data_IF_739574425452
#
_entry.id   IF_739574425452
#
_cell.length_a   1.000
_cell.length_b   1.000
_cell.length_c   1.000
_cell.angle_alpha   90.00
_cell.angle_beta   90.00
_cell.angle_gamma   90.00
#
_symmetry.space_group_name_H-M   'P 1'
#
loop_
_entity.id
_entity.type
_entity.pdbx_description
1 polymer ?
#
# COMPACT_ATOMS: atom_id res chain seq x y z
N UNK A 1 -15.00 2.08 -14.90
CA UNK A 1 -14.69 1.47 -13.81
C UNK A 1 -14.39 -0.26 -13.90
N UNK A 2 -15.66 -0.44 -12.96
CA UNK A 2 -15.79 -2.25 -13.51
C UNK A 2 -15.78 -3.08 -14.91
N UNK A 3 -16.96 -2.65 -15.70
CA UNK A 3 -16.84 -2.72 -16.90
C UNK A 3 -15.56 -2.35 -17.46
N UNK A 4 -14.69 -1.60 -17.74
CA UNK A 4 -13.57 -0.91 -17.80
C UNK A 4 -12.58 -1.74 -17.72
N UNK A 5 -12.42 -1.95 -16.46
CA UNK A 5 -11.11 -2.85 -15.77
C UNK A 5 -11.34 -4.01 -16.54
N UNK A 6 -12.54 -4.99 -16.32
CA UNK A 6 -13.38 -6.35 -16.91
C UNK A 6 -12.82 -6.53 -18.83
N UNK A 7 -13.03 -5.08 -19.16
CA UNK A 7 -12.60 -4.93 -21.01
C UNK A 7 -11.50 -4.70 -21.40
N UNK A 8 -10.79 -4.13 -20.28
CA UNK A 8 -9.20 -3.93 -21.03
C UNK A 8 -8.04 -4.38 -20.21
N UNK A 9 -8.27 -5.73 -19.43
CA UNK A 9 -7.65 -6.12 -18.35
C UNK A 9 -7.29 -7.47 -18.66
N UNK A 10 -6.27 -8.55 -18.07
CA UNK A 10 -6.50 -9.83 -18.02
C UNK A 10 -6.85 -10.44 -16.61
N UNK A 11 -7.50 -11.50 -16.62
CA UNK A 11 -8.42 -12.01 -15.41
C UNK A 11 -6.80 -13.30 -15.09
N UNK A 12 -6.35 -13.04 -14.36
CA UNK A 12 -5.59 -13.97 -13.55
C UNK A 12 -6.35 -15.00 -12.77
N UNK A 13 -5.90 -16.06 -12.72
CA UNK A 13 -6.18 -17.44 -12.90
C UNK A 13 -5.58 -18.54 -12.46
N UNK A 14 -5.70 -19.27 -12.36
CA UNK A 14 -4.78 -20.73 -12.13
C UNK A 14 -4.07 -21.44 -13.77
N UNK A 15 -5.42 -21.29 -14.72
CA UNK A 15 -4.93 -21.71 -16.20
C UNK A 15 -4.38 -20.31 -16.91
N UNK A 16 -4.10 -19.07 -16.20
CA UNK A 16 -3.66 -17.54 -17.16
C UNK A 16 -2.98 -17.07 -15.78
N UNK A 17 -1.82 -16.97 -16.19
CA UNK A 17 -0.72 -16.36 -15.22
C UNK A 17 -0.61 -17.00 -13.58
N UNK A 18 -0.47 -18.29 -13.80
CA UNK A 18 -0.74 -18.39 -12.41
C UNK A 18 -0.03 -18.56 -11.45
N UNK A 19 1.89 -18.11 -11.81
CA UNK A 19 2.64 -17.77 -10.66
C UNK A 19 2.22 -16.37 -9.84
N UNK A 20 1.38 -15.94 -10.61
CA UNK A 20 0.58 -14.55 -10.07
C UNK A 20 -0.67 -14.91 -9.00
N UNK A 21 -0.89 -15.78 -9.91
CA UNK A 21 -2.20 -16.17 -8.53
C UNK A 21 -2.10 -16.79 -7.96
N UNK A 22 -1.05 -17.35 -8.15
CA UNK A 22 -0.17 -18.12 -6.40
C UNK A 22 0.06 -17.57 -5.38
N UNK A 23 1.00 -15.94 -6.28
CA UNK A 23 1.48 -15.01 -5.13
C UNK A 23 0.11 -14.57 -4.47
N UNK A 24 -0.91 -14.20 -5.34
CA UNK A 24 -1.78 -13.39 -4.60
C UNK A 24 -2.77 -14.30 -3.35
N UNK A 25 -3.14 -15.67 -3.99
CA UNK A 25 -3.73 -16.38 -2.78
C UNK A 25 -2.94 -16.49 -1.57
N UNK A 26 -1.85 -16.90 -2.22
CA UNK A 26 -1.08 -17.35 -0.70
C UNK A 26 -0.91 -15.80 0.28
N UNK A 27 -0.82 -14.36 0.03
CA UNK A 27 -0.62 -13.39 0.36
C UNK A 27 -2.45 -13.28 1.14
N UNK A 28 -3.24 -13.88 0.67
CA UNK A 28 -4.65 -13.18 1.36
C UNK A 28 -5.17 -14.21 2.02
N UNK A 29 -4.33 -15.57 1.65
CA UNK A 29 -4.51 -16.42 3.26
C UNK A 29 -3.34 -16.69 4.01
N UNK A 30 -2.38 -15.81 4.34
CA UNK A 30 -1.81 -15.61 5.09
C UNK A 30 -2.48 -14.00 6.17
N UNK A 31 -3.05 -13.02 5.22
CA UNK A 31 -3.46 -11.86 5.61
C UNK A 31 -5.44 -12.30 6.62
N UNK A 32 -5.57 -13.42 6.09
CA UNK A 32 -6.80 -14.52 6.13
C UNK A 32 -7.96 -13.44 6.15
N UNK A 33 -7.98 -13.36 4.23
CA UNK A 33 -9.08 -12.77 3.87
C UNK A 33 -9.55 -13.78 2.60
N UNK A 34 -10.50 -13.62 1.94
CA UNK A 34 -10.76 -14.30 0.95
C UNK A 34 -9.87 -13.71 -0.24
N UNK A 35 -9.38 -14.40 -1.00
CA UNK A 35 -8.65 -13.88 -2.36
C UNK A 35 -9.43 -12.97 -3.26
N UNK A 36 -9.36 -11.89 -3.15
CA UNK A 36 -10.09 -10.73 -4.66
C UNK A 36 -9.74 -11.70 -6.33
N UNK A 37 -10.60 -10.90 -7.00
CA UNK A 37 -10.26 -10.84 -8.35
C UNK A 37 -9.07 -9.98 -8.37
N UNK A 38 -7.70 -10.75 -9.22
CA UNK A 38 -7.10 -10.12 -9.64
C UNK A 38 -6.86 -9.86 -11.31
N UNK A 39 -6.74 -8.67 -11.37
CA UNK A 39 -6.09 -8.43 -13.28
C UNK A 39 -4.82 -7.70 -13.64
N UNK A 40 -4.20 -7.91 -14.61
CA UNK A 40 -3.22 -7.44 -14.98
C UNK A 40 -3.54 -6.23 -16.17
N UNK A 41 -3.40 -4.62 -15.71
CA UNK A 41 -3.64 -3.94 -16.93
C UNK A 41 -2.20 -3.86 -17.88
N UNK A 42 -2.42 -3.66 -19.26
CA UNK A 42 -1.59 -2.82 -20.11
C UNK A 42 -0.59 -1.82 -19.19
N UNK A 43 -0.42 -0.99 -18.69
CA UNK A 43 0.72 0.14 -19.05
C UNK A 43 1.70 0.32 -18.27
N UNK A 44 2.34 1.53 -19.14
CA UNK A 44 3.83 2.18 -18.67
C UNK A 44 4.36 2.79 -17.13
N UNK A 45 3.27 2.90 -16.37
CA UNK A 45 3.52 3.58 -15.31
C UNK A 45 3.10 2.10 -14.25
N UNK A 46 3.98 2.35 -13.34
CA UNK A 46 3.92 1.74 -12.53
C UNK A 46 2.79 1.89 -11.12
N UNK A 47 2.18 0.70 -11.48
CA UNK A 47 1.04 1.43 -9.85
C UNK A 47 0.20 -0.11 -9.94
N UNK A 48 -0.53 -0.16 -9.01
CA UNK A 48 -1.58 -1.30 -8.65
C UNK A 48 -2.60 -0.72 -7.67
N UNK A 49 -3.88 -1.27 -7.79
CA UNK A 49 -4.77 -0.15 -7.18
C UNK A 49 -6.39 -1.64 -6.22
N UNK A 50 -6.46 -1.30 -5.53
CA UNK A 50 -7.69 -2.07 -4.40
C UNK A 50 -9.09 -1.22 -5.14
N UNK A 51 -10.24 -1.62 -5.60
CA UNK A 51 -11.21 -1.96 -5.63
C UNK A 51 -12.45 -2.52 -5.26
N UNK A 52 -13.31 -2.30 -4.24
CA UNK A 52 -13.95 -2.69 -3.64
C UNK A 52 -15.58 -1.52 -3.55
N UNK A 53 -16.83 -2.48 -4.62
CA UNK A 53 -18.14 -2.10 -4.70
C UNK A 53 -19.05 -2.82 -3.65
N UNK A 54 -19.69 -2.23 -3.08
CA UNK A 54 -20.64 -2.42 -2.34
C UNK A 54 -21.27 -3.74 -3.18
N UNK A 55 -22.14 -4.93 -2.29
CA UNK A 55 -22.57 -6.50 -2.80
C UNK A 55 -21.70 -6.56 -4.21
N UNK A 56 -20.91 -6.09 -4.97
CA UNK A 56 -19.85 -7.27 -5.62
C UNK A 56 -18.18 -7.74 -5.12
N UNK A 57 -17.92 -8.79 -5.54
CA UNK A 57 -16.42 -9.41 -4.97
C UNK A 57 -15.60 -8.46 -5.81
N UNK A 58 -14.76 -8.15 -4.59
CA UNK A 58 -13.09 -6.96 -4.64
C UNK A 58 -12.78 -7.31 -5.75
N UNK A 59 -11.66 -6.88 -6.29
CA UNK A 59 -10.65 -6.59 -7.20
C UNK A 59 -9.83 -6.11 -6.87
N UNK A 60 -8.77 -6.25 -7.53
CA UNK A 60 -7.04 -5.58 -7.52
C UNK A 60 -6.90 -5.66 -9.06
N UNK A 61 -5.95 -4.67 -9.30
CA UNK A 61 -5.48 -4.13 -10.80
C UNK A 61 -4.20 -4.10 -10.52
N UNK A 62 -3.43 -4.60 -10.96
CA UNK A 62 -1.47 -4.48 -10.76
C UNK A 62 -1.37 -4.37 -12.52
N UNK A 63 -0.35 -3.42 -12.88
CA UNK A 63 0.31 -3.08 -14.65
C UNK A 63 1.28 -3.58 -14.51
N UNK A 64 1.35 -3.83 -15.96
CA UNK A 64 2.58 -4.79 -16.46
C UNK A 64 3.98 -4.15 -16.36
N UNK A 65 3.84 -3.12 -16.06
CA UNK A 65 5.29 -2.42 -15.49
C UNK A 65 6.09 -2.51 -14.62
N UNK A 66 4.51 -2.80 -13.68
CA UNK A 66 5.21 -3.57 -11.71
C UNK A 66 5.67 -5.07 -11.90
N UNK A 67 4.90 -5.46 -12.72
CA UNK A 67 5.14 -6.91 -12.92
C UNK A 67 6.68 -7.13 -13.63
N UNK A 68 7.15 -6.42 -14.74
CA UNK A 68 8.19 -6.35 -15.22
C UNK A 68 9.48 -5.48 -14.16
N UNK A 69 9.31 -4.80 -13.62
CA UNK A 69 10.33 -3.76 -12.47
C UNK A 69 10.39 -4.80 -11.16
N UNK A 70 9.75 -5.30 -10.29
CA UNK A 70 9.61 -6.76 -9.34
C UNK A 70 9.52 -7.58 -9.62
N UNK A 71 10.64 -8.09 -8.73
CA UNK A 71 10.74 -9.18 -8.49
C UNK A 71 9.71 -9.86 -7.94
N UNK A 72 9.66 -11.35 -7.65
CA UNK A 72 8.59 -12.12 -7.53
C UNK A 72 8.11 -11.71 -6.11
N UNK A 73 8.91 -11.64 -5.04
CA UNK A 73 8.30 -11.31 -3.66
C UNK A 73 8.30 -9.90 -3.16
N UNK A 74 8.85 -8.64 -3.76
CA UNK A 74 8.60 -7.89 -3.69
C UNK A 74 7.11 -7.38 -4.96
N UNK A 75 6.93 -8.34 -5.56
CA UNK A 75 5.04 -8.25 -6.47
C UNK A 75 4.42 -8.72 -5.17
N UNK A 76 4.41 -9.83 -4.78
CA UNK A 76 3.65 -10.35 -3.62
C UNK A 76 3.71 -9.14 -2.30
N UNK A 77 4.54 -8.39 -2.48
CA UNK A 77 4.29 -7.22 -1.16
C UNK A 77 3.61 -6.16 -1.65
N UNK A 78 3.73 -5.55 -2.75
CA UNK A 78 2.51 -4.74 -3.50
C UNK A 78 0.99 -5.97 -3.55
N UNK A 79 0.79 -6.87 -3.28
CA UNK A 79 -0.26 -7.13 -3.54
C UNK A 79 -0.93 -7.50 -2.47
N UNK A 80 0.02 -8.32 -1.44
CA UNK A 80 -0.25 -7.54 0.31
C UNK A 80 -0.55 -6.45 0.76
N UNK A 81 -0.27 -5.34 0.26
CA UNK A 81 -0.55 -3.82 0.31
C UNK A 81 -1.35 -3.65 0.36
N UNK A 82 -2.02 -4.10 -1.44
CA UNK A 82 -3.24 -3.70 -1.62
C UNK A 82 -4.44 -4.67 -1.14
N UNK A 83 -4.50 -6.10 -0.72
CA UNK A 83 -4.55 -6.61 0.58
C UNK A 83 -5.10 -6.07 1.85
N UNK A 84 -4.22 -5.01 2.39
CA UNK A 84 -4.33 -4.94 3.73
C UNK A 84 -5.50 -3.75 3.66
N UNK A 85 -5.80 -2.78 2.28
CA UNK A 85 -6.84 -1.83 1.96
C UNK A 85 -7.74 -3.05 2.15
N UNK A 86 -8.09 -3.72 1.61
CA UNK A 86 -9.08 -4.94 1.48
C UNK A 86 -9.77 -5.58 2.89
N UNK A 87 -8.73 -5.55 3.81
CA UNK A 87 -8.53 -6.16 5.12
C UNK A 87 -9.21 -5.12 6.34
N UNK A 88 -8.73 -4.04 6.15
CA UNK A 88 -8.90 -2.84 6.52
C UNK A 88 -10.27 -2.28 5.98
N UNK A 89 -11.15 -2.13 5.05
CA UNK A 89 -12.14 -1.67 4.84
C UNK A 89 -11.85 -0.26 4.12
N UNK A 90 -10.56 -0.52 3.92
CA UNK A 90 -10.14 1.00 3.46
C UNK A 90 -10.80 1.99 2.15
N UNK A 91 -10.98 1.46 1.62
CA UNK A 91 -11.97 1.40 0.46
C UNK A 91 -13.00 2.63 0.39
N UNK A 92 -13.74 2.08 1.75
CA UNK A 92 -15.07 2.68 1.48
C UNK A 92 -14.73 3.58 2.33
N UNK A 93 -13.86 4.34 3.02
CA UNK A 93 -13.69 5.97 4.07
C UNK A 93 -13.27 6.80 2.66
N UNK A 94 -12.87 6.41 1.39
CA UNK A 94 -12.66 7.35 0.16
C UNK A 94 -14.38 7.94 -0.21
N UNK A 95 -14.85 6.72 -0.27
CA UNK A 95 -16.64 7.39 -0.85
C UNK A 95 -17.07 8.14 0.11
N UNK A 96 -16.93 8.02 1.63
CA UNK A 96 -18.35 8.57 2.68
C UNK A 96 -17.36 10.30 2.90
N UNK A 97 -16.07 10.14 2.30
CA UNK A 97 -15.21 11.59 2.51
C UNK A 97 -16.17 12.43 1.49
N UNK A 98 -15.67 11.87 0.46
CA UNK A 98 -16.24 12.69 -1.03
C UNK A 98 -17.51 13.33 -1.01
N UNK A 99 -18.22 12.55 -0.16
CA UNK A 99 -19.99 12.96 0.03
C UNK A 99 -19.99 13.79 1.15
N UNK A 100 -19.03 13.86 2.32
CA UNK A 100 -19.01 15.52 2.86
C UNK A 100 -18.52 15.76 2.86
N UNK A 101 -17.60 16.27 2.15
CA UNK A 101 -16.74 17.24 1.60
C UNK A 101 -17.64 17.95 0.55
N UNK A 102 -18.35 17.39 -0.65
CA UNK A 102 -19.60 17.52 -1.40
C UNK A 102 -20.63 18.62 -0.52
N UNK A 103 -21.06 17.93 0.44
CA UNK A 103 -21.95 18.87 1.22
C UNK A 103 -21.55 19.46 2.13
N UNK A 104 -20.33 19.72 2.86
CA UNK A 104 -20.05 20.71 3.18
C UNK A 104 -19.45 22.11 2.49
N UNK A 105 -19.22 21.76 1.00
CA UNK A 105 -18.97 23.02 0.33
C UNK A 105 -20.45 23.56 -0.10
N UNK A 106 -21.70 23.06 0.23
CA UNK A 106 -23.06 23.65 -0.24
C UNK A 106 -23.23 24.50 0.69
N UNK A 107 -22.57 24.68 2.25
CA UNK A 107 -22.85 25.09 2.78
C UNK A 107 -22.09 26.75 3.20
N UNK A 108 -23.27 28.15 2.71
CA UNK A 108 -22.95 29.42 2.48
C UNK A 108 -22.07 29.47 4.13
N UNK A 109 -20.85 30.41 3.26
CA UNK A 109 -19.85 31.26 4.45
C UNK A 109 -19.06 29.84 5.21
N UNK A 110 -19.29 29.72 6.36
CA UNK A 110 -17.99 28.39 6.61
C UNK A 110 -17.99 27.33 6.37
N UNK A 111 -18.58 26.47 5.43
CA UNK A 111 -18.79 25.79 4.84
C UNK A 111 -17.54 25.20 3.81
N UNK A 112 -16.62 25.83 3.66
CA UNK A 112 -15.27 25.73 3.08
C UNK A 112 -14.44 25.40 3.58
N UNK A 113 -14.87 26.28 5.30
CA UNK A 113 -13.88 25.92 6.39
C UNK A 113 -13.40 24.64 6.85
N UNK A 114 -15.18 24.56 7.18
CA UNK A 114 -15.36 22.69 7.02
C UNK A 114 -15.09 21.68 6.30
N UNK A 115 -15.07 22.16 5.25
CA UNK A 115 -14.61 20.94 4.30
C UNK A 115 -13.16 21.00 4.30
N UNK A 116 -12.02 22.18 4.53
CA UNK A 116 -10.88 22.08 3.96
C UNK A 116 -10.41 21.28 5.56
N UNK A 117 -10.85 21.59 6.31
CA UNK A 117 -10.58 20.56 7.79
C UNK A 117 -11.09 19.08 7.82
N UNK A 118 -12.25 19.02 7.10
CA UNK A 118 -12.39 17.11 6.98
C UNK A 118 -11.42 17.28 6.02
N UNK A 119 -11.13 17.68 4.78
CA UNK A 119 -9.72 16.91 3.95
C UNK A 119 -8.99 16.75 4.05
N UNK A 120 -8.53 17.79 5.23
CA UNK A 120 -7.32 17.74 5.88
C UNK A 120 -6.78 16.39 6.75
N UNK A 121 -8.09 16.05 7.52
CA UNK A 121 -8.43 14.91 8.47
C UNK A 121 -8.44 13.62 7.56
N UNK A 122 -9.11 13.91 6.66
CA UNK A 122 -9.00 12.37 5.64
C UNK A 122 -7.76 12.02 4.81
N UNK A 123 -7.10 12.99 4.35
CA UNK A 123 -5.98 13.32 3.57
C UNK A 123 -4.72 12.25 5.14
N UNK A 124 -4.62 12.62 6.54
CA UNK A 124 -4.25 11.96 7.24
C UNK A 124 -4.61 10.85 7.71
N UNK A 125 -5.77 10.33 7.84
CA UNK A 125 -5.89 9.06 7.50
C UNK A 125 -5.49 8.59 6.77
N UNK A 126 -5.59 8.85 5.38
CA UNK A 126 -5.50 7.83 4.20
C UNK A 126 -3.83 7.65 4.44
N UNK A 127 -3.36 8.42 4.89
CA UNK A 127 -1.37 8.41 5.07
C UNK A 127 -1.75 7.37 6.03
N UNK A 128 -2.56 7.24 6.91
CA UNK A 128 -2.32 6.13 8.19
C UNK A 128 -2.78 5.04 7.81
N UNK A 129 -3.53 4.36 6.51
CA UNK A 129 -4.19 3.38 5.74
C UNK A 129 -2.74 3.31 5.14
N UNK A 130 -2.27 3.93 4.69
CA UNK A 130 -0.86 2.95 3.87
C UNK A 130 0.01 2.45 4.56
N UNK A 131 0.13 3.34 5.62
CA UNK A 131 1.20 2.32 6.97
C UNK A 131 0.80 0.85 7.26
N UNK A 132 -0.44 1.15 7.49
CA UNK A 132 -1.57 -0.10 7.68
C UNK A 132 -0.87 -1.17 6.91
N UNK A 133 -1.49 -0.96 5.42
CA UNK A 133 -1.14 -2.29 4.27
C UNK A 133 0.70 -2.21 4.49
N UNK A 134 1.42 -1.38 4.76
CA UNK A 134 2.88 -1.74 4.44
C UNK A 134 3.26 -2.86 5.72
N UNK A 135 2.29 -2.80 6.66
CA UNK A 135 2.13 -4.02 7.81
C UNK A 135 2.15 -4.96 7.51
N UNK A 136 1.00 -4.91 6.26
CA UNK A 136 0.24 -6.37 5.85
C UNK A 136 1.47 -6.96 5.11
N UNK A 137 2.15 -5.55 4.01
CA UNK A 137 2.97 -6.32 3.19
C UNK A 137 4.22 -7.03 3.96
N UNK A 138 4.22 -6.58 4.90
CA UNK A 138 5.94 -6.75 5.72
C UNK A 138 5.21 -8.37 6.52
N UNK A 139 3.92 -8.20 7.16
CA UNK A 139 3.45 -9.75 6.99
C UNK A 139 3.46 -10.67 6.42
N UNK A 140 3.41 -10.55 5.04
CA UNK A 140 3.18 -11.52 4.06
C UNK A 140 4.74 -11.29 3.73
N UNK A 141 5.42 -10.61 3.24
CA UNK A 141 6.67 -11.09 2.86
C UNK A 141 8.06 -11.23 4.00
N UNK A 142 7.71 -10.95 5.26
CA UNK A 142 8.45 -11.33 6.47
C UNK A 142 10.41 -11.22 6.04
N UNK A 143 10.37 -10.07 5.24
CA UNK A 143 11.40 -9.54 5.23
C UNK A 143 11.31 -7.36 5.19
N UNK A 144 11.66 -7.13 6.29
CA UNK A 144 11.63 -5.16 5.66
C UNK A 144 12.27 -5.10 4.45
N UNK A 145 13.22 -5.55 4.32
CA UNK A 145 14.64 -5.40 3.07
C UNK A 145 13.38 -5.39 1.88
N UNK A 146 12.55 -6.59 1.42
CA UNK A 146 11.56 -6.27 0.47
C UNK A 146 11.17 -5.34 0.32
N UNK A 147 10.13 -4.98 1.28
CA UNK A 147 9.01 -3.59 1.51
C UNK A 147 10.08 -2.42 1.29
N UNK A 148 11.34 -2.48 1.96
CA UNK A 148 11.82 -1.22 1.23
C UNK A 148 12.19 -1.18 -0.04
N UNK A 149 12.36 -2.16 -0.41
CA UNK A 149 13.06 -2.68 -1.69
C UNK A 149 11.91 -2.33 -2.68
N UNK A 150 10.52 -2.38 -2.53
CA UNK A 150 8.79 -1.94 -3.31
C UNK A 150 9.73 -0.35 -3.44
N UNK A 151 9.52 0.05 -1.87
CA UNK A 151 9.03 1.84 -2.12
C UNK A 151 10.55 2.29 -2.58
N UNK A 152 11.58 2.03 -2.91
CA UNK A 152 12.84 2.46 -3.68
C UNK A 152 12.47 2.15 -5.51
N UNK A 153 11.90 0.72 -5.51
CA UNK A 153 11.95 0.80 -6.68
C UNK A 153 10.17 1.97 -7.32
N UNK A 154 9.70 1.92 -6.26
CA UNK A 154 8.21 3.20 -6.96
C UNK A 154 9.15 4.68 -6.85
N UNK A 155 10.27 4.71 -6.30
CA UNK A 155 10.49 6.48 -5.82
C UNK A 155 11.31 6.71 -7.37
N UNK A 156 12.18 5.68 -7.62
CA UNK A 156 12.69 5.77 -8.98
C UNK A 156 13.61 4.76 -9.68
N UNK A 157 13.06 3.27 -9.59
CA UNK A 157 13.57 2.52 -10.57
C UNK A 157 13.20 2.44 -11.57
N UNK A 158 13.55 1.35 -12.42
CA UNK A 158 13.55 1.02 -13.77
C UNK A 158 13.98 -0.23 -13.93
N UNK A 159 13.39 -1.37 -15.30
CA UNK A 159 14.00 -2.64 -15.21
C UNK A 159 15.47 -2.71 -15.41
N UNK A 160 16.05 -1.05 -16.40
CA UNK A 160 17.13 -1.25 -16.74
C UNK A 160 18.01 -0.68 -15.44
N UNK A 161 17.35 -0.11 -14.19
CA UNK A 161 18.38 0.33 -13.10
C UNK A 161 18.12 -0.79 -12.14
N UNK A 162 17.32 -1.90 -11.99
CA UNK A 162 16.79 -2.41 -10.59
C UNK A 162 17.78 -3.02 -9.61
N UNK A 163 19.11 -3.85 -10.89
CA UNK A 163 20.38 -4.50 -10.25
C UNK A 163 21.31 -3.58 -9.82
N UNK A 164 21.46 -2.41 -10.12
CA UNK A 164 22.22 -0.99 -9.21
C UNK A 164 22.01 -0.44 -8.13
N UNK A 165 20.35 -1.17 -8.11
CA UNK A 165 19.68 -0.08 -6.77
C UNK A 165 19.74 -0.58 -5.16
N UNK A 166 20.45 0.02 -4.33
CA UNK A 166 20.48 -0.73 -3.28
C UNK A 166 19.71 0.19 -1.62
N UNK A 167 18.73 -0.82 -1.04
CA UNK A 167 17.70 -0.90 -0.30
C UNK A 167 18.52 -0.29 1.29
N UNK A 168 19.69 -0.66 1.28
CA UNK A 168 20.14 -0.20 2.66
C UNK A 168 20.23 1.27 2.47
N UNK A 169 21.24 1.93 1.31
CA UNK A 169 21.29 3.29 0.63
C UNK A 169 20.01 3.65 0.56
N UNK A 170 18.87 3.16 0.42
CA UNK A 170 17.65 4.08 0.17
C UNK A 170 17.18 4.28 1.69
N UNK A 171 17.90 3.52 2.93
CA UNK A 171 17.12 3.69 4.09
C UNK A 171 18.05 4.79 4.84
N UNK A 172 19.34 4.55 4.52
CA UNK A 172 20.03 5.39 5.05
C UNK A 172 19.93 7.00 4.56
N UNK A 173 19.12 7.20 3.00
CA UNK A 173 18.48 8.37 2.97
C UNK A 173 17.28 8.91 3.18
N UNK A 174 16.23 8.01 3.68
CA UNK A 174 15.17 8.15 4.88
C UNK A 174 15.79 8.23 6.27
N UNK A 175 16.85 8.13 6.54
CA UNK A 175 17.39 8.46 7.94
C UNK A 175 17.82 9.80 7.99
N UNK A 176 18.73 10.39 7.04
CA UNK A 176 18.90 12.00 6.49
C UNK A 176 17.98 12.50 6.49
N UNK A 177 17.17 12.37 5.84
CA UNK A 177 15.59 12.95 5.57
C UNK A 177 15.22 13.64 6.89
N UNK A 178 14.90 12.56 8.14
CA UNK A 178 14.75 12.46 9.06
C UNK A 178 15.18 13.72 10.07
N UNK A 179 16.95 13.37 10.41
CA UNK A 179 17.53 14.46 10.58
C UNK A 179 17.87 16.24 10.02
N UNK A 180 17.28 15.86 8.70
CA UNK A 180 17.46 17.15 7.97
C UNK A 180 16.14 18.12 8.12
N UNK A 181 14.50 17.29 8.38
CA UNK A 181 13.72 17.80 8.54
C UNK A 181 13.49 18.08 10.80
N UNK A 182 14.21 17.53 11.38
CA UNK A 182 13.97 17.42 12.42
C UNK A 182 14.15 19.39 13.60
N UNK A 183 14.24 20.17 12.47
CA UNK A 183 14.09 21.80 12.44
C UNK A 183 13.24 22.24 12.14
N UNK A 184 12.52 23.20 13.56
CA UNK A 184 11.22 23.74 12.64
C UNK A 184 10.89 24.40 11.68
N UNK A 185 11.47 24.92 10.88
CA UNK A 185 11.72 24.67 9.26
C UNK A 185 11.69 23.70 8.41
N UNK A 186 12.12 22.67 8.85
CA UNK A 186 12.32 21.04 8.05
C UNK A 186 10.63 20.51 8.40
N UNK A 187 10.07 20.70 9.70
CA UNK A 187 9.49 20.29 10.14
C UNK A 187 8.41 20.81 9.16
N UNK A 188 8.10 22.04 9.03
CA UNK A 188 7.38 22.84 8.58
C UNK A 188 7.48 22.45 6.68
N UNK A 189 8.11 22.77 6.27
CA UNK A 189 8.64 22.06 4.79
C UNK A 189 8.27 20.79 4.70
N UNK A 190 8.52 19.73 5.37
CA UNK A 190 8.18 18.20 5.44
C UNK A 190 6.41 18.24 5.59
N UNK A 191 5.50 18.94 6.58
CA UNK A 191 4.29 18.53 6.58
C UNK A 191 3.29 19.55 5.34
N UNK A 192 4.22 20.48 4.62
CA UNK A 192 3.94 21.35 3.52
C UNK A 192 3.83 20.59 2.66
N UNK A 193 5.17 19.59 2.29
CA UNK A 193 5.09 18.53 1.21
C UNK A 193 4.21 17.17 0.96
N UNK A 194 4.13 16.89 2.45
CA UNK A 194 2.86 15.54 3.05
C UNK A 194 1.93 16.10 2.97
N UNK A 195 0.92 17.46 3.36
CA UNK A 195 -0.39 17.94 3.22
C UNK A 195 -0.80 17.50 1.56
N UNK A 196 -0.18 17.84 0.96
CA UNK A 196 -0.84 17.77 -0.77
C UNK A 196 -0.57 16.19 -1.47
N UNK A 197 0.14 15.20 -1.10
CA UNK A 197 -0.17 14.06 -1.45
C UNK A 197 -1.09 13.04 -0.66
N UNK A 198 -1.28 12.07 -1.58
CA UNK A 198 -2.32 10.98 -1.64
C UNK A 198 -1.72 10.01 -0.65
N UNK A 199 -0.27 9.77 -0.64
CA UNK A 199 0.54 8.44 -0.32
C UNK A 199 1.31 9.48 0.48
N UNK A 200 2.18 9.10 1.63
CA UNK A 200 3.27 9.80 2.20
C UNK A 200 4.42 9.25 1.15
N UNK A 201 5.29 10.15 1.42
CA UNK A 201 6.70 9.96 1.07
C UNK A 201 7.42 8.86 1.35
N UNK A 202 7.63 8.00 -0.18
CA UNK A 202 8.65 6.57 0.29
C UNK A 202 9.42 6.50 1.06
N UNK A 203 10.32 7.21 1.62
CA UNK A 203 11.51 7.16 2.70
C UNK A 203 10.71 7.72 3.57
N UNK A 204 9.74 7.98 3.98
CA UNK A 204 9.38 7.92 5.50
C UNK A 204 8.88 6.66 5.48
N UNK A 205 8.00 5.88 4.74
CA UNK A 205 7.39 4.58 4.40
C UNK A 205 8.44 3.53 5.11
N UNK A 206 9.62 3.47 3.84
CA UNK A 206 10.41 3.03 4.55
C UNK A 206 11.34 2.72 5.64
N UNK A 207 11.35 4.06 6.15
CA UNK A 207 11.78 4.01 7.78
C UNK A 207 10.61 3.59 8.92
N UNK A 208 9.36 3.89 8.88
CA UNK A 208 8.13 3.53 9.66
C UNK A 208 8.30 1.98 9.62
N UNK A 209 8.91 1.07 8.31
CA UNK A 209 8.97 -0.50 7.92
C UNK A 209 9.93 -1.00 8.83
N UNK A 210 11.04 0.22 9.07
CA UNK A 210 12.26 -0.51 9.40
C UNK A 210 12.28 -0.75 11.01
N UNK A 211 11.44 0.57 11.52
CA UNK A 211 11.31 0.85 12.54
C UNK A 211 10.50 -0.68 13.70
N UNK A 212 9.21 -0.95 12.70
CA UNK A 212 8.39 -1.10 13.01
C UNK A 212 8.55 -3.06 12.82
N UNK A 213 9.43 -3.69 11.97
CA UNK A 213 10.33 -4.72 11.68
C UNK A 213 10.84 -5.33 13.12
N UNK A 214 11.04 -4.32 13.91
CA UNK A 214 11.95 -4.43 15.08
C UNK A 214 11.33 -4.36 16.59
N UNK A 215 9.98 -3.86 16.34
CA UNK A 215 9.08 -3.71 17.36
C UNK A 215 8.62 -5.45 18.22
N UNK A 216 8.28 -4.76 19.44
CA UNK A 216 8.07 -6.11 19.85
C UNK A 216 6.45 -6.68 19.84
N UNK A 217 5.65 -6.07 19.23
CA UNK A 217 4.43 -5.86 18.40
C UNK A 217 4.61 -6.72 17.23
N UNK A 218 5.81 -6.70 16.33
CA UNK A 218 5.67 -7.32 15.19
C UNK A 218 6.18 -8.44 15.35
N UNK A 219 6.89 -8.83 16.31
CA UNK A 219 7.43 -10.17 16.85
C UNK A 219 6.27 -11.21 17.34
N UNK A 220 5.36 -10.10 18.15
CA UNK A 220 4.32 -11.13 19.03
C UNK A 220 3.52 -11.79 17.93
N UNK A 221 2.84 -10.82 16.64
CA UNK A 221 2.00 -11.20 15.73
C UNK A 221 2.69 -12.72 14.86
N UNK A 222 4.28 -12.14 14.32
CA UNK A 222 4.30 -13.45 14.50
C UNK A 222 4.37 -15.05 15.27
N UNK A 223 4.87 -14.73 16.13
CA UNK A 223 4.93 -15.44 17.65
C UNK A 223 2.91 -16.34 17.15
N UNK A 224 1.89 -15.32 17.59
CA UNK A 224 0.97 -16.07 17.59
C UNK A 224 0.61 -16.63 16.42
N UNK A 225 0.86 -16.39 15.00
CA UNK A 225 0.38 -17.28 13.81
C UNK A 225 1.40 -18.48 14.08
N UNK A 226 2.50 -19.13 14.49
CA UNK A 226 2.93 -19.98 14.71
C UNK A 226 1.72 -21.10 15.90
N UNK A 227 1.76 -20.62 17.12
CA UNK A 227 0.77 -20.79 17.72
C UNK A 227 -0.49 -21.90 17.10
N UNK A 228 -1.02 -20.66 16.15
CA UNK A 228 -2.41 -21.03 15.82
C UNK A 228 -2.63 -22.33 14.72
N UNK A 229 -1.42 -22.03 14.08
CA UNK A 229 -0.77 -23.00 12.96
C UNK A 229 -0.68 -24.55 13.83
N UNK A 230 -0.08 -24.44 15.15
CA UNK A 230 0.27 -25.94 15.71
C UNK A 230 -1.01 -26.87 15.71
N UNK A 231 -1.86 -25.69 16.89
CA UNK A 231 -2.99 -26.19 17.12
C UNK A 231 -4.22 -26.99 15.72
N UNK A 232 -4.28 -26.37 14.69
CA UNK A 232 -4.69 -26.82 13.30
C UNK A 232 -4.09 -27.95 13.04
N UNK A 233 -3.03 -28.21 13.35
CA UNK A 233 -2.40 -29.66 12.99
C UNK A 233 -2.73 -30.74 13.95
N UNK A 234 -2.92 -30.79 14.73
CA UNK A 234 -3.86 -31.85 16.02
C UNK A 234 -4.88 -32.59 15.48
#
# INVERSE_FOLDING_TARGET
MLLENIGTSLLVSKDQLSDLHQLMVEAAQILNIEPPDLYVRQSPLPNAYTLAISGKKPFIVVHTSLVELLTRKELQAVLAHELGHLKCDHGVWLTFANILTLGAYAVPGFGGFIAQSLEEQLFRWLRAAELTCDRAALLVAQDPKVVISVLMKLAGGSPSLADQLNADAFLEQARSYDKASANPIGWYIRNAQTRQLSHPLPVLRAREIDEWSRSLEYKNLLTRKRQTNSVQTV
#
